data_IF_715141463822
#
_entry.id   IF_715141463822
#
_cell.length_a   1.000
_cell.length_b   1.000
_cell.length_c   1.000
_cell.angle_alpha   90.00
_cell.angle_beta   90.00
_cell.angle_gamma   90.00
#
_symmetry.space_group_name_H-M   'P 1'
#
loop_
_entity.id
_entity.type
_entity.pdbx_description
1 polymer ?
#
# COMPACT_ATOMS: atom_id res chain seq x y z
N UNK A 1 -0.90 -28.12 14.35
CA UNK A 1 0.79 -28.54 13.55
C UNK A 1 1.57 -27.64 13.76
N UNK A 2 2.53 -27.74 14.56
CA UNK A 2 3.21 -26.13 14.94
C UNK A 2 4.41 -26.42 14.07
N UNK A 3 4.56 -25.21 13.79
CA UNK A 3 6.19 -24.86 13.34
C UNK A 3 6.90 -23.75 14.17
N UNK A 4 7.49 -24.46 14.90
CA UNK A 4 8.76 -23.76 15.28
C UNK A 4 9.58 -23.47 14.17
N UNK A 5 9.74 -21.87 14.19
CA UNK A 5 10.79 -21.38 13.31
C UNK A 5 11.91 -20.61 14.26
N UNK A 6 13.08 -21.20 14.31
CA UNK A 6 13.99 -20.73 15.38
C UNK A 6 15.08 -19.70 14.48
N UNK A 7 15.16 -18.50 14.58
CA UNK A 7 15.75 -17.55 14.05
C UNK A 7 16.09 -16.28 15.00
N UNK A 8 16.73 -15.41 15.96
CA UNK A 8 16.93 -14.38 16.63
C UNK A 8 16.93 -13.31 15.28
N UNK A 9 16.96 -11.55 15.71
CA UNK A 9 16.77 -11.20 17.02
C UNK A 9 14.87 -11.04 16.90
N UNK A 10 14.38 -10.22 18.14
CA UNK A 10 13.20 -10.57 18.46
C UNK A 10 12.03 -10.36 16.95
N UNK A 11 11.57 -11.58 16.69
CA UNK A 11 10.35 -11.86 15.64
C UNK A 11 9.35 -11.53 16.05
N UNK A 12 8.23 -10.51 15.91
CA UNK A 12 6.80 -10.48 16.37
C UNK A 12 6.28 -10.18 15.39
N UNK A 13 5.11 -11.11 15.28
CA UNK A 13 3.77 -11.53 14.63
C UNK A 13 3.08 -10.23 14.35
N UNK A 14 2.68 -9.43 13.78
CA UNK A 14 1.83 -8.80 13.56
C UNK A 14 0.56 -9.31 12.63
N UNK A 15 -0.47 -9.26 13.56
CA UNK A 15 -1.79 -10.25 12.94
C UNK A 15 -2.39 -9.33 12.55
N UNK A 16 -2.79 -8.93 11.30
CA UNK A 16 -4.34 -7.92 10.78
C UNK A 16 -4.82 -9.25 9.93
N UNK A 17 -6.53 -8.92 10.77
CA UNK A 17 -7.61 -9.96 10.22
C UNK A 17 -8.05 -9.33 8.90
N UNK A 18 -6.62 -9.61 8.06
CA UNK A 18 -6.96 -8.69 6.68
C UNK A 18 -6.54 -10.07 5.34
N UNK A 19 -6.88 -10.73 5.12
CA UNK A 19 -6.88 -11.58 3.62
C UNK A 19 -6.51 -11.20 2.29
N UNK A 20 -5.27 -11.52 1.89
CA UNK A 20 -5.10 -10.66 0.31
C UNK A 20 -4.34 -11.99 -0.41
N UNK A 21 -5.50 -11.60 -1.72
CA UNK A 21 -4.68 -13.00 -2.86
C UNK A 21 -2.95 -12.82 -3.08
N UNK A 22 -2.87 -11.55 -3.47
CA UNK A 22 -1.14 -11.39 -3.43
C UNK A 22 -0.38 -9.90 -3.03
N UNK A 23 -0.21 -10.56 -1.67
CA UNK A 23 0.31 -9.28 -0.45
C UNK A 23 1.60 -9.02 -0.81
N UNK A 24 2.11 -8.03 -1.48
CA UNK A 24 3.12 -7.40 -1.72
C UNK A 24 3.51 -6.04 -1.45
N UNK A 25 4.82 -5.62 -1.53
CA UNK A 25 5.06 -4.58 -1.15
C UNK A 25 5.09 -3.23 0.04
N UNK A 26 4.88 -3.98 1.00
CA UNK A 26 4.75 -3.19 2.78
C UNK A 26 5.61 -2.22 3.02
N UNK A 27 4.92 -1.12 3.22
CA UNK A 27 5.67 0.69 2.89
C UNK A 27 5.05 1.53 4.42
N UNK A 28 6.31 1.30 4.95
CA UNK A 28 6.11 2.64 6.63
C UNK A 28 5.32 3.47 6.48
N UNK A 29 5.04 4.19 6.59
CA UNK A 29 5.03 5.69 7.12
C UNK A 29 4.85 6.05 8.42
N UNK A 30 6.26 6.43 8.19
CA UNK A 30 6.78 7.14 9.79
C UNK A 30 5.15 8.55 10.44
N UNK A 31 5.08 9.10 9.45
CA UNK A 31 4.24 10.26 10.07
C UNK A 31 3.14 10.51 10.01
N UNK A 32 2.68 9.24 9.46
CA UNK A 32 1.18 9.02 9.52
C UNK A 32 0.86 7.86 10.83
N UNK A 33 2.18 6.75 11.22
CA UNK A 33 2.38 5.82 11.80
C UNK A 33 1.16 4.53 11.00
N UNK A 34 1.45 4.53 9.60
CA UNK A 34 0.59 3.34 8.62
C UNK A 34 1.26 2.65 7.85
N UNK A 35 1.01 1.27 7.61
CA UNK A 35 1.55 0.33 7.19
C UNK A 35 0.56 0.50 5.67
N UNK A 36 1.43 0.58 4.59
CA UNK A 36 0.73 0.03 3.18
C UNK A 36 1.02 -1.19 2.58
N UNK A 37 0.44 -1.70 1.81
CA UNK A 37 0.22 -2.90 1.27
C UNK A 37 -0.16 -2.89 0.00
N UNK A 38 -0.06 -3.62 -1.35
CA UNK A 38 -0.65 -3.99 -2.33
C UNK A 38 -1.25 -5.16 -2.09
N UNK A 39 -2.53 -5.32 -2.62
CA UNK A 39 -2.60 -7.28 -3.29
C UNK A 39 -3.06 -6.51 -4.85
N UNK A 40 -2.02 -7.58 -5.21
CA UNK A 40 -1.45 -7.27 -6.76
C UNK A 40 -3.01 -7.64 -7.04
N UNK A 41 -2.89 -8.77 -7.34
CA UNK A 41 -4.08 -9.68 -7.57
C UNK A 41 -5.78 -9.23 -7.57
N UNK A 42 -5.94 -8.49 -6.21
CA UNK A 42 -7.11 -8.21 -6.06
C UNK A 42 -7.43 -6.13 -6.72
N UNK A 43 -6.31 -6.02 -6.94
CA UNK A 43 -5.63 -4.10 -7.30
C UNK A 43 -6.39 -3.65 -6.33
N UNK A 44 -6.29 -4.15 -5.06
CA UNK A 44 -5.80 -3.07 -3.60
C UNK A 44 -4.74 -2.11 -3.19
N UNK A 45 -4.93 -1.06 -2.28
CA UNK A 45 -4.44 -0.87 -1.68
C UNK A 45 -4.37 -0.97 -0.45
N UNK A 46 -3.92 -1.49 0.38
CA UNK A 46 -4.16 -1.75 1.73
C UNK A 46 -3.56 -0.72 2.90
N UNK A 47 -4.33 -0.41 3.28
CA UNK A 47 -3.54 0.43 4.62
C UNK A 47 -3.90 -0.08 6.29
N UNK A 48 -3.01 -0.08 7.03
CA UNK A 48 -3.13 -0.75 8.40
C UNK A 48 -2.59 0.68 9.41
N UNK A 49 -3.66 1.04 10.91
CA UNK A 49 -2.72 2.03 12.01
C UNK A 49 -3.61 1.52 12.31
N UNK A 50 -3.28 1.27 13.97
CA UNK A 50 -3.72 1.15 15.11
C UNK A 50 -4.95 0.27 15.34
N UNK A 51 -4.27 -1.38 14.70
CA UNK A 51 -5.10 -2.67 15.20
C UNK A 51 -6.37 -2.44 13.93
N UNK A 52 -6.77 -1.17 13.24
CA UNK A 52 -7.58 -1.38 11.70
C UNK A 52 -6.72 -1.21 10.61
N UNK A 53 -7.98 -2.58 10.04
CA UNK A 53 -7.12 -2.66 8.70
C UNK A 53 -8.02 -2.01 7.36
N UNK A 54 -7.94 -1.19 6.21
CA UNK A 54 -8.83 -1.07 5.30
C UNK A 54 -8.23 -0.99 3.65
N UNK A 55 -8.91 -0.99 3.08
CA UNK A 55 -8.36 -0.77 1.35
C UNK A 55 -8.92 0.29 0.90
N UNK A 56 -8.28 0.77 -0.41
CA UNK A 56 -8.76 1.47 -1.92
C UNK A 56 -9.05 0.51 -2.87
N UNK A 57 -10.04 0.27 -3.31
CA UNK A 57 -10.09 -0.58 -4.72
C UNK A 57 -9.45 0.50 -5.88
N UNK A 58 -8.79 -0.24 -6.81
CA UNK A 58 -8.25 0.47 -7.95
C UNK A 58 -8.97 -0.23 -9.00
N UNK A 59 -9.09 -0.23 -10.62
CA UNK A 59 -9.23 -0.71 -11.84
C UNK A 59 -8.01 -0.85 -12.48
N UNK A 60 -7.10 -1.16 -12.05
CA UNK A 60 -5.62 -1.59 -12.52
C UNK A 60 -5.19 -2.67 -11.16
N UNK A 61 -3.92 -3.39 -11.84
CA UNK A 61 -2.58 -4.17 -11.43
C UNK A 61 -2.02 -2.74 -10.60
N UNK A 62 -1.49 -2.91 -9.40
CA UNK A 62 -0.98 -2.13 -8.55
C UNK A 62 0.41 -3.09 -8.33
N UNK A 63 1.37 -2.58 -8.66
CA UNK A 63 2.38 -3.31 -7.94
C UNK A 63 3.07 -2.89 -6.73
N UNK A 64 3.45 -2.03 -7.13
CA UNK A 64 3.76 -1.22 -5.62
C UNK A 64 3.44 0.20 -4.82
N UNK A 65 3.60 0.80 -3.97
CA UNK A 65 3.42 1.79 -3.31
C UNK A 65 4.65 2.50 -2.33
N UNK A 66 4.26 3.74 -2.14
CA UNK A 66 5.62 4.15 -1.27
C UNK A 66 5.15 5.60 -0.56
N UNK A 67 5.55 6.07 0.78
CA UNK A 67 4.89 7.03 1.11
C UNK A 67 5.42 8.22 0.27
N UNK A 68 5.25 9.38 -0.17
CA UNK A 68 5.64 10.47 -0.38
C UNK A 68 6.42 11.64 0.80
N UNK A 69 7.62 12.02 0.27
CA UNK A 69 8.41 13.02 1.51
C UNK A 69 7.16 13.93 2.03
N UNK A 70 6.38 14.49 1.24
CA UNK A 70 5.50 15.54 1.04
C UNK A 70 4.03 15.37 1.94
N UNK A 71 4.02 13.88 1.66
CA UNK A 71 2.51 13.37 2.50
C UNK A 71 1.61 12.94 0.98
N UNK A 72 0.81 12.12 1.63
CA UNK A 72 0.30 10.61 0.12
C UNK A 72 1.18 10.03 -0.28
N UNK A 73 1.24 8.84 -1.26
CA UNK A 73 1.84 7.95 -2.08
C UNK A 73 1.87 8.40 -3.71
N UNK A 74 2.58 7.47 -3.54
CA UNK A 74 3.28 7.49 -5.52
C UNK A 74 3.31 5.91 -5.52
N UNK A 75 2.47 5.53 -6.04
CA UNK A 75 2.16 3.88 -6.65
C UNK A 75 2.50 3.54 -8.29
N UNK A 76 3.17 2.30 -8.68
CA UNK A 76 3.33 2.07 -9.81
C UNK A 76 2.06 0.89 -9.92
N UNK A 77 1.04 1.40 -11.04
CA UNK A 77 -0.09 0.59 -11.86
C UNK A 77 0.76 -0.33 -13.02
N UNK A 78 0.37 -0.67 -13.43
CA UNK A 78 0.62 -1.58 -14.67
C UNK A 78 0.90 -0.62 -16.07
N UNK A 79 0.07 0.30 -16.04
CA UNK A 79 0.84 1.09 -17.19
C UNK A 79 1.29 2.69 -16.96
N UNK A 80 0.92 3.22 -15.34
CA UNK A 80 0.66 4.16 -14.96
C UNK A 80 1.70 4.48 -13.80
N UNK A 81 1.89 5.75 -13.48
CA UNK A 81 2.60 6.36 -11.76
C UNK A 81 1.30 7.24 -11.54
N UNK A 82 1.04 7.08 -10.31
CA UNK A 82 -0.20 7.72 -9.24
C UNK A 82 0.30 8.31 -8.20
N UNK A 83 -0.22 9.52 -8.32
CA UNK A 83 0.08 10.21 -6.61
C UNK A 83 -0.99 10.48 -6.01
N UNK A 84 -1.22 9.63 -4.85
CA UNK A 84 -2.15 10.12 -3.68
C UNK A 84 -2.19 10.80 -2.72
N UNK A 85 -3.29 11.83 -2.51
CA UNK A 85 -3.08 12.66 -1.76
C UNK A 85 -3.88 12.29 -0.77
N UNK A 86 -3.79 12.91 0.92
CA UNK A 86 -4.15 12.72 1.76
C UNK A 86 -5.42 13.33 1.97
N UNK A 87 -6.68 13.30 0.76
CA UNK A 87 -7.64 14.36 0.67
C UNK A 87 -8.80 13.27 2.04
N UNK A 88 -8.74 11.78 1.93
CA UNK A 88 -9.95 11.44 2.63
C UNK A 88 -9.81 10.41 3.85
N UNK A 89 -9.71 10.39 5.12
CA UNK A 89 -9.62 9.53 5.83
C UNK A 89 -10.97 8.72 6.14
N UNK A 90 -10.67 7.37 6.45
CA UNK A 90 -11.66 6.59 7.00
C UNK A 90 -11.51 5.99 8.21
N UNK A 91 -12.05 6.46 9.82
CA UNK A 91 -12.06 6.05 10.56
C UNK A 91 -10.37 6.08 11.28
N UNK A 92 -9.99 7.31 10.31
CA UNK A 92 -8.15 7.41 10.88
C UNK A 92 -6.91 6.95 9.87
N UNK A 93 -7.94 6.25 9.13
CA UNK A 93 -6.63 5.58 7.64
C UNK A 93 -6.83 6.45 6.65
N UNK A 94 -5.77 6.62 6.41
CA UNK A 94 -5.33 7.70 5.29
C UNK A 94 -5.65 6.79 3.81
N UNK A 95 -6.86 6.57 3.59
CA UNK A 95 -6.60 6.00 2.35
C UNK A 95 -6.37 6.81 0.60
N UNK A 96 -5.88 8.00 0.73
CA UNK A 96 -5.85 8.76 -0.06
C UNK A 96 -7.07 9.18 -1.61
N UNK A 97 -6.60 10.12 -2.32
CA UNK A 97 -7.46 10.41 -3.26
C UNK A 97 -6.48 10.27 -4.54
N UNK A 98 -6.84 9.68 -5.32
CA UNK A 98 -5.53 9.38 -6.54
C UNK A 98 -6.17 10.76 -8.02
N UNK A 99 -5.02 11.45 -7.60
CA UNK A 99 -5.07 12.37 -8.19
C UNK A 99 -3.64 12.20 -9.60
N UNK A 100 -4.64 11.76 -10.86
CA UNK A 100 -4.07 11.10 -12.00
C UNK A 100 -2.83 11.99 -12.66
N UNK A 101 -1.23 11.66 -12.83
CA UNK A 101 -0.42 12.19 -13.16
C UNK A 101 -0.05 11.50 -14.19
N UNK A 102 -0.78 11.21 -15.58
CA UNK A 102 -0.41 10.37 -16.86
C UNK A 102 1.77 10.26 -16.82
N UNK A 103 2.06 9.72 -16.87
CA UNK A 103 3.66 9.14 -16.73
C UNK A 103 4.36 10.30 -18.01
N UNK A 104 4.85 10.86 -18.12
CA UNK A 104 5.26 11.37 -19.54
C UNK A 104 5.14 10.39 -20.73
N UNK A 105 4.39 10.74 -21.97
CA UNK A 105 4.67 9.83 -22.94
C UNK A 105 5.97 9.21 -23.75
N UNK A 106 6.70 10.10 -23.23
CA UNK A 106 8.33 9.71 -24.00
C UNK A 106 8.81 8.77 -23.16
N UNK A 107 8.24 8.43 -21.63
CA UNK A 107 8.87 7.31 -20.89
C UNK A 107 7.89 5.65 -21.20
N UNK A 108 6.97 6.07 -21.90
CA UNK A 108 6.35 4.72 -22.49
C UNK A 108 6.31 4.53 -24.25
N UNK A 109 7.50 5.04 -24.73
CA UNK A 109 8.03 4.22 -25.89
C UNK A 109 8.91 3.68 -25.28
N UNK A 110 9.29 2.37 -25.48
CA UNK A 110 10.14 1.58 -26.26
C UNK A 110 10.46 0.59 -26.74
#
# INVERSE_FOLDING_TARGET
>A
MQAELLIGPNVETLQCNVSTTLGEGPAWDEKTQTLYWVDILAKRLHAWKDGRADFLQLDEFIGCVAPRRDGGLVAALHASFWTLGWRVERDGIPLGVAEYHSAPQSLLAR
#
